data_IF_368988993839
#
_entry.id   IF_368988993839
#
_cell.length_a   1.000
_cell.length_b   1.000
_cell.length_c   1.000
_cell.angle_alpha   90.00
_cell.angle_beta   90.00
_cell.angle_gamma   90.00
#
_symmetry.space_group_name_H-M   'P 1'
#
loop_
_entity.id
_entity.type
_entity.pdbx_description
1 polymer ?
#
# COMPACT_ATOMS: atom_id res chain seq x y z
N UNK A 1 -6.66 19.67 -27.48
CA UNK A 1 -6.97 19.90 -26.46
C UNK A 1 -7.43 21.32 -25.93
N UNK A 2 -8.12 21.51 -25.21
CA UNK A 2 -8.46 22.79 -24.93
C UNK A 2 -7.94 23.38 -23.58
N UNK A 3 -7.05 23.87 -23.20
CA UNK A 3 -6.00 24.09 -22.22
C UNK A 3 -6.64 25.77 -21.59
N UNK A 4 -6.98 25.47 -20.03
CA UNK A 4 -6.77 27.13 -19.60
C UNK A 4 -4.86 27.55 -19.69
N UNK A 5 -5.17 29.27 -20.02
CA UNK A 5 -4.05 29.94 -20.44
C UNK A 5 -4.02 30.83 -18.38
N UNK A 6 -4.11 29.67 -17.31
CA UNK A 6 -3.80 30.38 -16.22
C UNK A 6 -3.17 28.88 -15.43
N UNK A 7 -2.35 29.48 -14.75
CA UNK A 7 -2.05 28.10 -13.57
C UNK A 7 -2.66 27.76 -12.47
N UNK A 8 -2.53 26.38 -12.40
CA UNK A 8 -3.80 25.52 -11.73
C UNK A 8 -3.89 26.54 -10.13
N UNK A 9 -2.63 26.71 -9.86
CA UNK A 9 -2.50 27.43 -7.79
C UNK A 9 -3.49 28.33 -8.06
N UNK A 10 -3.68 29.41 -8.95
CA UNK A 10 -4.59 30.34 -8.83
C UNK A 10 -5.87 30.39 -9.37
N UNK A 11 -6.31 29.02 -9.36
CA UNK A 11 -7.79 28.87 -9.75
C UNK A 11 -8.89 28.63 -8.37
N UNK A 12 -8.23 27.91 -7.46
CA UNK A 12 -8.61 28.09 -6.22
C UNK A 12 -9.02 29.53 -5.83
N UNK A 13 -8.32 30.50 -6.29
CA UNK A 13 -8.48 32.18 -5.77
C UNK A 13 -9.48 32.35 -6.57
N UNK A 14 -9.72 31.52 -8.04
CA UNK A 14 -11.20 32.62 -8.61
C UNK A 14 -12.11 31.53 -8.41
N UNK A 15 -12.39 30.72 -7.14
CA UNK A 15 -13.69 29.92 -6.78
C UNK A 15 -13.60 28.74 -7.65
N UNK A 16 -12.80 28.38 -8.62
CA UNK A 16 -12.54 27.29 -9.34
C UNK A 16 -12.84 25.79 -8.79
N UNK A 17 -13.09 24.34 -9.27
CA UNK A 17 -12.78 23.39 -8.47
C UNK A 17 -12.00 22.69 -9.44
N UNK A 18 -10.82 21.95 -9.12
CA UNK A 18 -10.47 20.82 -9.91
C UNK A 18 -10.67 19.78 -9.50
N UNK A 19 -11.02 18.96 -10.70
CA UNK A 19 -11.47 17.52 -10.41
C UNK A 19 -10.73 16.53 -11.22
N UNK A 20 -10.15 15.87 -10.03
CA UNK A 20 -9.01 14.77 -10.74
C UNK A 20 -9.38 13.17 -11.29
N UNK A 21 -10.03 12.76 -12.06
CA UNK A 21 -10.53 11.93 -13.20
C UNK A 21 -8.85 10.92 -13.56
N UNK A 22 -8.84 10.00 -12.10
CA UNK A 22 -8.15 8.88 -12.55
C UNK A 22 -8.58 7.77 -12.30
N UNK A 23 -7.99 7.34 -13.97
CA UNK A 23 -8.22 6.12 -13.95
C UNK A 23 -6.88 5.06 -13.38
N UNK A 24 -7.59 3.91 -12.36
CA UNK A 24 -7.04 2.97 -11.07
C UNK A 24 -6.90 2.00 -12.63
N UNK A 25 -5.80 1.52 -12.80
CA UNK A 25 -6.03 0.24 -14.06
C UNK A 25 -6.18 -1.25 -13.31
N UNK A 26 -5.42 -1.20 -12.00
CA UNK A 26 -6.04 -2.14 -10.99
C UNK A 26 -7.74 -2.96 -10.82
N UNK A 27 -8.16 -1.55 -10.65
CA UNK A 27 -9.67 -2.11 -10.60
C UNK A 27 -10.26 -2.56 -12.12
N UNK A 28 -9.94 -2.55 -13.13
CA UNK A 28 -10.19 -3.10 -14.46
C UNK A 28 -9.90 -4.41 -14.42
N UNK A 29 -8.57 -4.69 -13.88
CA UNK A 29 -8.05 -6.00 -14.00
C UNK A 29 -9.15 -6.67 -12.86
N UNK A 30 -9.18 -6.44 -11.49
CA UNK A 30 -9.93 -7.08 -10.43
C UNK A 30 -11.47 -7.16 -11.38
N UNK A 31 -12.16 -6.64 -12.12
CA UNK A 31 -13.38 -7.03 -12.38
C UNK A 31 -12.79 -7.61 -13.17
N UNK A 32 -11.94 -8.00 -14.54
CA UNK A 32 -12.07 -8.80 -15.55
C UNK A 32 -11.34 -10.27 -14.92
N UNK A 33 -11.16 -10.17 -13.86
CA UNK A 33 -10.95 -11.32 -13.27
C UNK A 33 -11.83 -12.27 -12.51
N UNK A 34 -12.59 -11.48 -11.63
CA UNK A 34 -13.83 -12.27 -11.31
C UNK A 34 -14.82 -12.43 -12.26
N UNK A 35 -15.24 -11.60 -13.57
CA UNK A 35 -16.02 -11.73 -14.42
C UNK A 35 -15.18 -13.30 -15.23
N UNK A 36 -13.91 -13.39 -15.13
CA UNK A 36 -13.87 -14.38 -15.86
C UNK A 36 -14.33 -15.76 -15.57
N UNK A 37 -14.37 -15.88 -14.26
CA UNK A 37 -15.34 -16.49 -13.19
C UNK A 37 -16.52 -17.03 -13.48
N UNK A 38 -17.00 -16.17 -13.62
CA UNK A 38 -18.73 -16.16 -13.32
C UNK A 38 -19.12 -15.44 -12.26
N UNK A 39 -17.93 -14.63 -11.56
CA UNK A 39 -18.18 -13.95 -9.87
C UNK A 39 -18.72 -12.74 -10.09
N UNK A 40 -19.26 -11.85 -9.52
CA UNK A 40 -19.44 -10.81 -8.98
C UNK A 40 -18.38 -10.35 -7.94
N UNK A 41 -17.63 -9.47 -8.21
CA UNK A 41 -16.35 -9.01 -7.50
C UNK A 41 -17.46 -8.66 -5.97
N UNK A 42 -16.81 -9.17 -5.21
CA UNK A 42 -16.71 -9.50 -3.78
C UNK A 42 -17.01 -7.67 -3.50
N UNK A 43 -17.90 -7.32 -2.06
CA UNK A 43 -17.29 -6.41 -1.07
C UNK A 43 -16.17 -6.21 -0.35
N UNK A 44 -15.90 -5.21 -0.09
CA UNK A 44 -14.85 -5.17 1.05
C UNK A 44 -15.32 -5.60 2.29
N UNK A 45 -16.20 -6.24 2.67
CA UNK A 45 -16.28 -6.61 3.57
C UNK A 45 -16.40 -8.41 3.68
N UNK A 46 -16.95 -8.37 2.51
CA UNK A 46 -16.82 -10.25 1.96
C UNK A 46 -15.86 -10.51 1.71
N UNK A 47 -14.90 -10.09 0.91
CA UNK A 47 -13.31 -10.28 0.60
C UNK A 47 -12.86 -10.24 2.06
N UNK A 48 -12.83 -9.23 3.32
CA UNK A 48 -12.52 -9.41 4.48
C UNK A 48 -12.68 -10.81 4.55
N UNK A 49 -13.87 -11.08 5.46
CA UNK A 49 -14.34 -12.89 5.52
C UNK A 49 -13.79 -13.59 4.49
N UNK A 50 -13.81 -13.77 3.68
CA UNK A 50 -12.91 -14.81 2.37
C UNK A 50 -11.59 -14.87 2.74
N UNK A 51 -10.83 -13.86 2.80
CA UNK A 51 -9.19 -13.92 3.22
C UNK A 51 -9.30 -14.10 4.68
N UNK A 52 -9.51 -14.25 5.69
CA UNK A 52 -9.45 -13.81 6.69
C UNK A 52 -8.72 -15.15 7.45
N UNK A 53 -9.20 -16.39 6.85
CA UNK A 53 -8.44 -17.36 7.50
C UNK A 53 -8.01 -18.39 6.61
N UNK A 54 -7.96 -17.83 5.33
CA UNK A 54 -7.43 -18.17 3.86
C UNK A 54 -5.94 -18.42 3.80
N UNK A 55 -5.26 -19.65 3.85
CA UNK A 55 -3.80 -19.16 4.02
C UNK A 55 -3.24 -19.52 2.39
N UNK A 56 -4.00 -19.88 1.81
CA UNK A 56 -3.65 -19.91 0.18
C UNK A 56 -3.48 -18.67 -0.24
N UNK A 57 -4.45 -17.65 0.33
CA UNK A 57 -4.71 -16.19 -0.64
C UNK A 57 -3.34 -15.35 0.03
N UNK A 58 -2.77 -15.76 1.60
CA UNK A 58 -1.54 -15.00 2.13
C UNK A 58 -0.02 -15.46 2.25
N UNK A 59 -0.68 -17.13 1.73
CA UNK A 59 1.04 -17.92 0.80
C UNK A 59 1.78 -16.75 -0.32
N UNK A 60 0.37 -15.89 -0.89
CA UNK A 60 0.95 -15.85 -2.30
C UNK A 60 2.34 -14.78 -1.97
N UNK A 61 2.29 -13.76 -0.80
CA UNK A 61 2.80 -13.25 -0.37
C UNK A 61 4.11 -13.73 -0.22
N UNK A 62 3.97 -15.15 0.92
CA UNK A 62 5.17 -15.71 1.30
C UNK A 62 6.39 -16.37 -0.08
N UNK A 63 5.08 -16.88 -0.67
CA UNK A 63 6.06 -17.33 -1.98
C UNK A 63 6.44 -16.13 -3.00
N UNK A 64 6.05 -14.66 -2.96
CA UNK A 64 6.74 -14.07 -3.80
C UNK A 64 6.27 -13.91 -4.75
N UNK A 65 4.78 -14.53 -5.09
CA UNK A 65 3.90 -15.07 -6.03
C UNK A 65 3.07 -13.50 -6.39
N UNK A 66 4.05 -12.26 -6.50
CA UNK A 66 3.40 -10.80 -6.65
C UNK A 66 3.23 -10.33 -7.90
N UNK A 67 4.19 -10.61 -8.47
CA UNK A 67 3.25 -10.24 -9.96
C UNK A 67 1.87 -9.90 -10.63
N UNK A 68 1.11 -8.65 -10.61
CA UNK A 68 0.22 -8.03 -10.83
C UNK A 68 -0.32 -8.07 -9.37
N UNK A 69 -0.06 -8.01 -8.36
CA UNK A 69 -0.38 -7.60 -6.77
C UNK A 69 -0.26 -6.48 -6.82
N UNK A 70 -1.47 -5.36 -6.56
CA UNK A 70 -1.70 -4.03 -6.01
C UNK A 70 0.07 -4.10 -5.40
N UNK A 71 1.13 -2.74 -5.45
CA UNK A 71 1.84 -2.22 -4.62
C UNK A 71 2.89 -3.14 -4.09
N UNK A 72 2.54 -4.67 -4.73
CA UNK A 72 3.72 -5.62 -3.89
C UNK A 72 4.31 -6.27 -5.23
N UNK A 73 4.40 -5.62 -6.39
CA UNK A 73 4.79 -6.21 -7.33
C UNK A 73 6.06 -6.08 -7.77
N UNK A 74 7.12 -5.22 -7.38
CA UNK A 74 8.23 -4.31 -7.69
C UNK A 74 9.47 -5.72 -6.88
N UNK A 75 10.15 -5.74 -7.67
CA UNK A 75 11.47 -7.04 -6.89
C UNK A 75 11.79 -6.94 -5.74
N UNK A 76 11.98 -5.41 -5.22
CA UNK A 76 12.19 -4.85 -3.63
C UNK A 76 11.54 -4.98 -2.47
N UNK A 77 10.14 -4.40 -2.88
CA UNK A 77 8.92 -5.26 -2.50
C UNK A 77 8.28 -6.26 -2.33
N UNK A 78 8.59 -7.29 -3.29
CA UNK A 78 8.60 -8.78 -3.33
C UNK A 78 9.18 -9.17 -2.29
N UNK A 79 10.88 -8.75 -2.53
CA UNK A 79 11.68 -9.60 -1.18
C UNK A 79 11.25 -9.18 -0.06
N UNK A 80 10.87 -8.23 0.49
CA UNK A 80 10.33 -7.24 1.52
C UNK A 80 9.19 -8.08 2.12
N UNK A 81 7.96 -8.55 1.12
CA UNK A 81 6.99 -9.20 2.34
C UNK A 81 7.10 -10.28 2.13
N UNK A 82 8.09 -11.13 1.15
CA UNK A 82 8.38 -12.22 1.62
C UNK A 82 9.14 -12.54 2.62
N UNK A 83 9.79 -11.53 3.33
CA UNK A 83 10.24 -11.30 4.55
C UNK A 83 9.26 -11.23 5.66
N UNK A 84 8.74 -10.17 5.74
CA UNK A 84 7.24 -9.94 6.50
C UNK A 84 6.62 -10.61 6.29
N UNK A 85 6.08 -11.44 5.73
CA UNK A 85 5.06 -12.54 5.48
C UNK A 85 3.33 -11.92 6.38
N UNK A 86 2.69 -11.35 5.51
CA UNK A 86 1.75 -10.64 6.10
C UNK A 86 0.43 -11.93 6.07
N UNK A 87 -0.22 -11.94 7.57
CA UNK A 87 -1.26 -12.79 7.96
C UNK A 87 -2.72 -11.68 7.67
N UNK A 88 -2.84 -10.76 7.66
CA UNK A 88 -4.02 -10.22 7.80
C UNK A 88 -4.31 -8.69 7.41
N UNK A 89 -5.37 -8.40 6.96
CA UNK A 89 -4.78 -6.91 5.82
C UNK A 89 -4.66 -5.68 7.20
N UNK A 90 -4.56 -5.71 7.83
CA UNK A 90 -4.04 -4.54 9.12
C UNK A 90 -2.27 -4.62 8.81
N UNK A 91 -1.94 -5.80 8.88
CA UNK A 91 -0.47 -6.15 8.49
C UNK A 91 0.36 -5.73 6.92
N UNK A 92 -0.86 -6.27 5.82
CA UNK A 92 -1.03 -5.53 4.72
C UNK A 92 -0.67 -4.53 4.60
N UNK A 93 -1.61 -3.73 4.75
CA UNK A 93 -1.56 -2.22 4.87
C UNK A 93 -0.53 -1.40 5.47
N UNK A 94 -0.39 -1.82 6.82
CA UNK A 94 0.88 -1.62 7.59
C UNK A 94 2.29 -1.86 6.51
N UNK A 95 2.10 -2.91 5.62
CA UNK A 95 3.62 -3.16 5.57
C UNK A 95 3.77 -2.29 4.04
N UNK A 96 2.45 -2.03 3.13
CA UNK A 96 2.22 -1.11 2.19
C UNK A 96 2.40 0.39 2.81
N UNK A 97 2.06 1.10 4.01
CA UNK A 97 2.42 1.96 4.04
C UNK A 97 4.24 2.43 4.85
N UNK A 98 4.67 1.00 5.23
CA UNK A 98 6.13 0.95 6.13
C UNK A 98 7.56 0.58 5.33
N UNK A 99 6.78 0.02 3.25
CA UNK A 99 8.28 0.40 2.37
C UNK A 99 8.23 1.69 1.88
N UNK A 100 7.72 2.77 2.24
CA UNK A 100 8.09 4.02 1.86
C UNK A 100 9.59 4.51 1.99
N UNK A 101 10.09 5.65 1.71
CA UNK A 101 11.42 5.78 1.89
C UNK A 101 11.55 6.72 3.26
N UNK A 102 10.82 7.44 3.42
CA UNK A 102 10.83 8.00 4.89
C UNK A 102 10.72 7.10 6.11
N UNK A 103 10.40 5.78 5.54
CA UNK A 103 10.70 4.54 6.78
C UNK A 103 11.61 4.11 7.03
N UNK A 104 12.85 4.17 5.85
CA UNK A 104 13.67 3.45 5.53
C UNK A 104 14.69 2.85 6.75
N UNK A 105 15.36 3.91 7.86
CA UNK A 105 15.99 3.72 8.92
C UNK A 105 15.05 2.35 10.15
N UNK A 106 13.65 2.08 9.90
CA UNK A 106 13.04 1.44 10.53
C UNK A 106 12.64 0.11 10.37
N UNK A 107 13.04 0.17 8.93
CA UNK A 107 11.97 -0.72 7.87
C UNK A 107 12.75 -2.08 8.73
N UNK A 108 14.06 -2.18 8.71
CA UNK A 108 14.46 -3.86 9.47
C UNK A 108 14.03 -4.50 10.45
N UNK A 109 13.74 -3.33 11.34
CA UNK A 109 13.64 -3.69 12.71
C UNK A 109 11.70 -3.91 12.05
N UNK A 110 10.85 -3.30 11.53
CA UNK A 110 10.10 -3.65 11.17
C UNK A 110 9.47 -4.89 9.91
N UNK A 111 10.16 -5.17 9.13
CA UNK A 111 10.02 -6.25 8.30
C UNK A 111 10.39 -7.79 9.52
N UNK A 112 11.07 -7.66 10.05
CA UNK A 112 11.68 -8.73 10.93
C UNK A 112 10.63 -8.36 12.28
N UNK A 113 9.53 -8.40 12.65
CA UNK A 113 8.45 -8.34 13.40
C UNK A 113 9.57 -7.47 14.85
N UNK A 114 10.38 -6.58 15.12
CA UNK A 114 11.15 -6.63 16.01
C UNK A 114 9.89 -5.62 16.91
N UNK A 115 10.29 -5.76 18.14
CA UNK A 115 9.86 -5.28 19.09
C UNK A 115 10.28 -3.80 19.10
N UNK A 116 9.56 -2.53 19.01
CA UNK A 116 9.91 -1.59 18.71
C UNK A 116 9.16 -0.39 20.23
N UNK A 117 10.02 0.25 20.43
CA UNK A 117 9.16 1.78 21.39
C UNK A 117 9.86 3.00 21.17
N UNK A 118 9.18 4.17 21.29
CA UNK A 118 9.49 5.21 21.13
C UNK A 118 10.36 5.70 22.07
N UNK A 119 10.53 4.86 23.54
CA UNK A 119 10.59 5.51 24.66
C UNK A 119 9.89 5.74 25.86
N UNK A 120 8.91 6.17 25.45
CA UNK A 120 7.82 6.74 26.41
C UNK A 120 6.63 5.85 26.28
N UNK A 121 6.04 4.90 27.00
CA UNK A 121 5.15 4.29 26.78
C UNK A 121 3.61 4.90 26.97
N UNK A 122 2.91 5.68 27.03
CA UNK A 122 2.34 6.24 26.74
C UNK A 122 2.07 6.86 24.59
N UNK A 123 3.35 6.94 24.53
CA UNK A 123 3.40 6.77 23.10
C UNK A 123 3.19 5.50 22.41
N UNK A 124 3.54 4.53 23.24
CA UNK A 124 3.72 3.00 22.20
C UNK A 124 2.21 2.90 22.81
N UNK A 125 1.42 3.25 23.60
CA UNK A 125 0.50 3.07 23.71
C UNK A 125 -0.88 3.32 23.04
N UNK A 126 -0.50 4.75 22.50
CA UNK A 126 -1.79 5.89 21.42
C UNK A 126 -1.33 5.13 19.85
N UNK A 127 -0.18 4.39 19.89
CA UNK A 127 0.56 3.62 18.05
C UNK A 127 0.43 1.90 18.45
N UNK A 128 -0.36 1.56 19.66
CA UNK A 128 -0.63 0.20 19.52
C UNK A 128 -1.50 -0.56 18.55
N UNK A 129 -2.34 0.05 17.66
CA UNK A 129 -2.84 -0.03 15.81
C UNK A 129 -1.56 -0.12 15.14
N UNK A 130 -1.05 0.76 15.01
CA UNK A 130 0.59 0.60 14.26
C UNK A 130 1.53 -0.05 14.72
N UNK A 131 1.82 -1.04 15.63
CA UNK A 131 2.36 -1.57 15.98
C UNK A 131 4.37 -0.80 16.62
N UNK A 132 3.63 0.35 17.36
CA UNK A 132 4.39 1.29 17.94
C UNK A 132 5.01 1.62 16.81
N UNK A 133 5.23 1.66 15.48
CA UNK A 133 5.54 2.71 14.35
C UNK A 133 4.72 3.98 14.61
N UNK A 134 4.64 5.04 14.13
CA UNK A 134 4.06 5.78 13.39
C UNK A 134 4.42 5.67 11.74
N UNK A 135 3.85 5.00 11.28
CA UNK A 135 3.13 4.60 10.08
C UNK A 135 2.28 5.03 9.39
N UNK A 136 1.44 6.21 9.98
CA UNK A 136 0.18 6.80 9.09
C UNK A 136 0.42 8.61 9.93
N UNK A 137 -0.34 9.18 8.95
CA UNK A 137 -0.95 10.29 9.15
C UNK A 137 -1.22 10.19 11.01
N UNK A 138 -2.55 9.85 10.45
CA UNK A 138 -3.46 9.24 11.47
C UNK A 138 -2.65 9.24 13.20
N UNK A 139 -2.01 8.52 12.55
CA UNK A 139 -0.93 7.74 14.20
C UNK A 139 -0.20 9.51 14.43
N UNK A 140 -0.07 10.58 13.61
CA UNK A 140 1.21 11.48 14.27
C UNK A 140 -0.33 12.35 14.71
N UNK A 141 -1.12 12.47 14.17
CA UNK A 141 -2.35 13.63 14.37
C UNK A 141 -2.69 12.94 15.70
N UNK A 142 -3.33 11.34 16.14
CA UNK A 142 -3.38 11.20 17.49
C UNK A 142 -2.24 11.68 18.76
N UNK A 143 -1.17 11.60 18.63
CA UNK A 143 -0.21 11.93 19.00
C UNK A 143 0.15 13.46 19.09
N UNK A 144 -0.50 14.22 18.58
CA UNK A 144 -0.44 15.89 18.28
C UNK A 144 -1.81 16.60 19.20
N UNK A 145 -2.68 15.68 19.17
CA UNK A 145 -4.13 15.68 19.82
C UNK A 145 -3.49 15.78 21.11
N UNK A 146 -2.88 14.43 21.70
CA UNK A 146 -2.40 14.25 22.86
C UNK A 146 -1.72 15.11 23.48
N UNK A 147 -0.80 15.48 22.56
CA UNK A 147 0.07 16.97 22.65
C UNK A 147 -0.86 18.37 22.71
N UNK A 148 -2.09 18.39 22.84
CA UNK A 148 -2.87 19.72 22.97
C UNK A 148 -3.10 20.25 21.75
N UNK A 149 -2.88 20.05 20.59
CA UNK A 149 -3.13 19.94 19.79
C UNK A 149 -4.17 19.40 18.77
N UNK A 150 -5.88 20.15 18.96
CA UNK A 150 -7.18 20.07 18.49
C UNK A 150 -6.61 19.03 16.95
N UNK A 151 -7.52 17.76 17.26
CA UNK A 151 -7.49 16.83 15.86
C UNK A 151 -7.81 17.64 14.58
N UNK A 152 -8.73 18.48 14.70
CA UNK A 152 -9.16 19.20 13.39
C UNK A 152 -7.89 20.49 13.05
N UNK A 153 -6.58 20.68 13.58
CA UNK A 153 -5.91 21.83 13.36
C UNK A 153 -4.34 20.41 13.37
N UNK A 154 -4.33 19.51 13.83
CA UNK A 154 -2.98 18.58 13.74
C UNK A 154 -2.25 18.28 11.94
N UNK A 155 -3.82 18.14 11.52
CA UNK A 155 -3.25 17.22 9.88
C UNK A 155 -2.89 18.80 9.25
N UNK A 156 -3.62 19.92 9.69
CA UNK A 156 -2.61 20.93 8.83
C UNK A 156 -1.11 21.16 9.71
N UNK A 157 -1.19 20.92 11.04
CA UNK A 157 0.03 21.32 11.76
C UNK A 157 1.22 20.48 11.20
N UNK A 158 0.99 19.52 10.92
CA UNK A 158 1.63 18.40 10.23
C UNK A 158 2.05 18.88 8.82
N UNK A 159 1.40 18.86 7.68
CA UNK A 159 1.31 19.27 6.75
C UNK A 159 2.27 20.88 6.43
N UNK A 160 2.19 21.55 7.13
CA UNK A 160 3.39 22.50 7.64
C UNK A 160 4.59 22.52 7.73
N UNK A 161 4.50 21.48 8.74
CA UNK A 161 5.80 20.70 9.48
C UNK A 161 6.74 20.18 8.21
N UNK A 162 6.02 19.30 7.43
CA UNK A 162 6.19 18.40 6.32
C UNK A 162 6.57 19.23 5.25
N UNK A 163 6.12 20.52 4.92
CA UNK A 163 6.62 20.86 3.44
C UNK A 163 7.28 22.31 3.80
N UNK A 164 7.88 22.07 5.40
CA UNK A 164 8.88 23.12 5.74
C UNK A 164 8.30 24.95 6.16
N UNK A 165 7.34 24.88 6.10
CA UNK A 165 6.26 25.87 5.80
C UNK A 165 6.30 26.60 7.05
N UNK A 166 6.17 25.93 8.24
CA UNK A 166 6.37 26.50 9.63
C UNK A 166 7.74 26.81 9.72
N UNK A 167 8.35 28.02 10.04
CA UNK A 167 9.75 28.72 10.46
C UNK A 167 9.88 29.85 11.13
N UNK A 168 10.86 29.71 12.20
CA UNK A 168 10.63 31.28 12.95
C UNK A 168 9.94 30.91 14.19
N UNK A 169 8.83 32.23 14.49
CA UNK A 169 8.26 31.89 15.65
C UNK A 169 6.99 31.30 15.90
N UNK A 170 6.68 30.64 14.60
CA UNK A 170 5.02 29.86 13.94
C UNK A 170 5.96 28.48 14.99
N UNK A 171 7.05 27.81 14.39
CA UNK A 171 7.45 27.34 14.74
C UNK A 171 8.02 26.53 16.09
N UNK A 172 8.13 27.60 16.26
CA UNK A 172 8.41 27.62 17.90
C UNK A 172 7.40 27.48 18.76
N UNK A 173 6.52 28.56 18.58
CA UNK A 173 5.41 28.37 19.26
C UNK A 173 4.10 27.02 19.22
N UNK A 174 4.70 26.56 18.03
CA UNK A 174 4.16 24.74 18.28
C UNK A 174 4.53 23.53 19.18
N UNK A 175 6.19 24.06 18.89
CA UNK A 175 6.96 23.49 20.23
C UNK A 175 7.36 23.39 21.31
N UNK A 176 6.29 24.61 21.51
CA UNK A 176 6.38 25.54 23.21
C UNK A 176 5.48 24.60 23.59
N UNK A 177 4.33 24.55 22.80
CA UNK A 177 2.84 24.00 23.06
C UNK A 177 3.37 22.50 23.36
N UNK A 178 3.87 21.93 22.32
CA UNK A 178 3.96 20.16 22.44
C UNK A 178 4.79 20.25 23.65
N UNK A 179 5.52 20.71 23.88
CA UNK A 179 6.40 20.31 25.55
C UNK A 179 5.80 20.92 26.13
N UNK A 180 5.12 21.78 26.63
CA UNK A 180 3.94 22.29 27.70
C UNK A 180 3.63 20.66 27.69
N UNK A 181 1.92 20.47 27.26
CA UNK A 181 1.46 19.23 27.21
C UNK A 181 2.16 18.02 27.01
N UNK A 182 3.45 17.29 26.89
CA UNK A 182 3.94 16.90 27.01
C UNK A 182 4.63 16.60 28.72
N UNK A 183 5.20 17.90 29.49
CA UNK A 183 5.81 17.45 30.61
C UNK A 183 4.55 17.58 31.44
N UNK A 184 3.44 18.10 31.18
CA UNK A 184 1.67 17.88 31.99
C UNK A 184 1.02 16.10 31.57
N UNK A 185 1.68 15.66 30.86
CA UNK A 185 0.94 14.30 30.62
C UNK A 185 2.21 13.33 31.04
N UNK A 186 3.43 13.51 31.10
CA UNK A 186 4.99 12.74 31.06
C UNK A 186 4.98 13.32 32.82
N UNK A 187 5.52 14.46 32.93
CA UNK A 187 6.11 14.71 33.93
C UNK A 187 7.58 15.17 33.74
N UNK A 188 8.20 14.63 32.49
CA UNK A 188 10.06 15.38 32.07
C UNK A 188 10.14 15.58 30.83
N UNK A 189 10.80 15.77 30.59
CA UNK A 189 11.29 16.44 28.74
C UNK A 189 12.26 14.91 28.64
N UNK A 190 12.58 13.71 28.66
CA UNK A 190 14.20 13.84 28.63
C UNK A 190 13.82 12.96 27.30
N UNK A 191 12.25 12.48 27.19
CA UNK A 191 12.21 11.59 25.43
C UNK A 191 11.71 12.58 24.64
N UNK A 192 11.29 13.59 25.33
CA UNK A 192 10.46 14.60 23.88
C UNK A 192 11.12 14.96 22.60
N UNK A 193 12.66 15.13 22.90
CA UNK A 193 13.60 15.70 21.58
C UNK A 193 13.57 14.42 20.70
N UNK A 194 14.04 12.87 21.21
CA UNK A 194 14.21 11.85 19.89
C UNK A 194 12.71 11.57 19.52
N UNK A 195 11.73 11.60 20.36
CA UNK A 195 10.30 11.25 19.67
C UNK A 195 9.99 12.27 19.27
N UNK A 196 9.78 13.96 19.00
CA UNK A 196 9.55 14.99 18.58
C UNK A 196 10.58 14.90 17.01
N UNK A 197 11.96 14.12 16.85
CA UNK A 197 12.37 13.99 15.84
C UNK A 197 11.83 13.07 15.30
N UNK A 198 11.22 11.55 15.65
CA UNK A 198 10.40 10.80 14.64
C UNK A 198 9.47 11.59 14.40
N UNK A 199 8.51 11.85 14.98
CA UNK A 199 7.54 12.75 14.37
C UNK A 199 7.58 13.59 13.23
N UNK A 200 8.50 14.54 13.50
CA UNK A 200 9.38 15.67 12.32
C UNK A 200 9.54 14.88 10.72
N UNK A 201 9.97 13.34 11.37
CA UNK A 201 10.45 12.55 10.26
C UNK A 201 8.89 12.03 9.60
N UNK A 202 8.29 11.23 10.54
CA UNK A 202 8.20 10.66 10.13
C UNK A 202 6.31 11.78 9.49
N UNK A 203 5.99 12.57 9.76
CA UNK A 203 5.29 13.51 8.94
C UNK A 203 5.94 14.22 7.52
N UNK A 204 7.02 14.18 7.34
CA UNK A 204 6.86 14.12 5.87
C UNK A 204 6.75 12.78 5.06
N UNK A 205 6.50 11.82 5.77
CA UNK A 205 6.30 10.46 4.51
C UNK A 205 5.30 9.52 5.15
N UNK A 206 4.87 10.06 6.19
CA UNK A 206 3.96 9.17 6.84
C UNK A 206 2.53 8.90 6.12
N UNK A 207 2.11 7.56 5.16
CA UNK A 207 1.05 7.23 4.43
C UNK A 207 -0.52 7.69 5.27
N UNK A 208 -1.05 7.99 4.35
CA UNK A 208 -2.77 8.27 4.85
C UNK A 208 -3.14 6.57 5.04
N UNK A 209 -3.52 6.28 6.08
CA UNK A 209 -4.37 4.97 7.02
C UNK A 209 -5.30 4.16 5.45
N UNK A 210 -6.56 5.05 5.50
CA UNK A 210 -7.43 5.12 4.44
C UNK A 210 -6.42 4.46 3.16
N UNK A 211 -6.00 5.19 3.02
CA UNK A 211 -5.03 4.98 1.65
C UNK A 211 -4.80 3.29 1.16
N UNK A 212 -3.92 3.24 2.43
CA UNK A 212 -2.85 2.35 2.56
C UNK A 212 -3.95 0.59 3.02
N UNK A 213 -4.80 1.02 3.53
CA UNK A 213 -6.10 -0.26 3.32
C UNK A 213 -6.86 -0.19 2.19
N UNK A 214 -6.89 0.38 1.49
CA UNK A 214 -8.01 0.47 -0.13
C UNK A 214 -6.56 -0.01 -0.81
N UNK A 215 -5.35 0.32 -0.76
CA UNK A 215 -4.49 -0.59 -1.61
C UNK A 215 -4.38 -2.00 -1.40
N UNK A 216 -4.15 -1.59 0.17
CA UNK A 216 -4.15 -3.49 0.75
C UNK A 216 -5.43 -4.76 0.24
N UNK A 217 -6.78 -3.83 -0.05
CA UNK A 217 -7.95 -4.81 -0.47
C UNK A 217 -7.72 -5.04 -1.87
N UNK A 218 -7.31 -4.02 -2.92
CA UNK A 218 -6.86 -4.40 -3.76
C UNK A 218 -6.09 -5.31 -4.27
N UNK A 219 -4.92 -5.11 -3.24
CA UNK A 219 -3.94 -6.51 -3.77
C UNK A 219 -4.77 -7.76 -3.27
N UNK A 220 -5.22 -8.07 -2.30
CA UNK A 220 -5.94 -9.22 -1.21
C UNK A 220 -7.00 -9.72 -2.63
N UNK A 221 -7.61 -8.98 -3.50
CA UNK A 221 -8.74 -9.25 -4.63
C UNK A 221 -7.97 -10.10 -5.09
N UNK A 222 -6.69 -9.39 -5.70
CA UNK A 222 -5.56 -10.14 -6.27
C UNK A 222 -5.27 -11.52 -6.18
N UNK A 223 -4.99 -11.30 -5.13
CA UNK A 223 -3.65 -12.41 -4.42
C UNK A 223 -5.10 -13.67 -4.26
N UNK A 224 -6.53 -13.22 -3.92
CA UNK A 224 -6.98 -14.21 -3.73
C UNK A 224 -7.35 -15.11 -4.85
N UNK A 225 -7.72 -14.14 -6.27
CA UNK A 225 -8.13 -14.66 -7.69
C UNK A 225 -6.85 -15.56 -7.97
N UNK A 226 -5.47 -15.55 -7.65
CA UNK A 226 -4.13 -16.41 -8.06
C UNK A 226 -4.36 -17.44 -7.14
N UNK A 227 -4.82 -17.19 -5.31
CA UNK A 227 -4.07 -18.62 -4.75
C UNK A 227 -5.43 -19.26 -5.47
N UNK A 228 -6.73 -19.01 -5.35
CA UNK A 228 -7.74 -19.83 -5.65
C UNK A 228 -8.11 -20.33 -7.62
N UNK A 229 -7.63 -19.35 -8.46
CA UNK A 229 -7.90 -19.52 -9.86
C UNK A 229 -6.83 -19.25 -10.86
N UNK A 230 -5.92 -19.72 -9.93
CA UNK A 230 -4.23 -19.60 -10.83
C UNK A 230 -4.42 -19.67 -12.41
N UNK A 231 -4.76 -20.50 -12.71
CA UNK A 231 -4.81 -20.62 -14.57
C UNK A 231 -5.50 -19.15 -15.25
N UNK A 232 -6.91 -18.65 -14.48
CA UNK A 232 -7.67 -18.05 -14.68
C UNK A 232 -6.93 -15.82 -14.48
N UNK A 233 -6.87 -16.22 -13.54
CA UNK A 233 -5.67 -15.07 -13.08
C UNK A 233 -4.31 -14.56 -13.94
N UNK A 234 -3.84 -15.84 -14.35
CA UNK A 234 -2.74 -15.75 -15.64
C UNK A 234 -3.13 -15.17 -16.76
N UNK A 235 -3.94 -16.01 -17.51
CA UNK A 235 -4.89 -15.44 -18.72
C UNK A 235 -5.32 -14.50 -18.37
N UNK A 236 -6.11 -14.12 -18.10
CA UNK A 236 -6.60 -12.40 -17.85
C UNK A 236 -5.31 -11.62 -17.97
N UNK A 237 -4.58 -12.01 -17.08
CA UNK A 237 -3.40 -10.66 -16.75
C UNK A 237 -2.34 -10.74 -17.80
N UNK A 238 -2.39 -11.93 -18.58
CA UNK A 238 -1.82 -11.81 -19.74
C UNK A 238 -1.68 -10.89 -21.28
N UNK A 239 -3.17 -11.58 -20.95
CA UNK A 239 -3.83 -10.90 -22.37
C UNK A 239 -3.82 -9.16 -21.95
N UNK A 240 -4.39 -8.66 -20.86
CA UNK A 240 -4.60 -7.42 -20.19
C UNK A 240 -3.63 -6.55 -20.51
N UNK A 241 -1.96 -7.40 -19.89
CA UNK A 241 -0.87 -6.59 -20.57
C UNK A 241 -0.26 -6.94 -21.60
N UNK A 242 -0.86 -7.45 -22.54
CA UNK A 242 -0.10 -8.10 -23.96
C UNK A 242 -1.52 -6.96 -24.68
N UNK A 243 -2.32 -6.88 -24.58
CA UNK A 243 -3.32 -5.63 -25.15
C UNK A 243 -2.72 -4.32 -24.76
N UNK A 244 -1.89 -4.07 -23.75
CA UNK A 244 -1.47 -2.58 -23.38
C UNK A 244 -0.19 -2.77 -23.94
N UNK A 245 0.71 -3.63 -24.75
CA UNK A 245 1.83 -3.63 -25.25
C UNK A 245 2.62 -3.76 -24.00
N UNK A 246 2.50 -3.71 -22.61
CA UNK A 246 3.49 -4.34 -21.79
C UNK A 246 4.60 -5.44 -21.63
N UNK A 247 5.31 -5.69 -22.88
CA UNK A 247 5.53 -7.36 -22.84
C UNK A 247 6.99 -7.61 -21.46
N UNK A 248 7.29 -5.92 -20.72
CA UNK A 248 8.41 -6.57 -19.43
C UNK A 248 7.24 -7.36 -18.51
N UNK A 249 5.93 -6.73 -18.30
CA UNK A 249 5.08 -7.57 -17.39
C UNK A 249 4.38 -8.57 -17.80
N UNK A 250 4.45 -8.42 -19.00
CA UNK A 250 3.96 -10.35 -19.87
C UNK A 250 5.16 -11.23 -19.09
N UNK A 251 6.40 -10.61 -19.85
CA UNK A 251 7.43 -11.81 -19.33
C UNK A 251 7.85 -11.94 -17.83
N UNK A 252 7.39 -10.88 -16.97
CA UNK A 252 7.59 -11.57 -15.48
C UNK A 252 6.49 -12.25 -14.87
N UNK A 253 5.09 -12.27 -15.74
CA UNK A 253 4.35 -13.13 -15.60
C UNK A 253 4.81 -14.46 -15.93
N UNK A 254 4.73 -14.61 -17.14
CA UNK A 254 5.23 -16.21 -17.25
C UNK A 254 6.16 -16.58 -16.78
N UNK A 255 7.34 -15.60 -15.96
CA UNK A 255 8.61 -15.80 -15.50
C UNK A 255 8.08 -16.48 -14.06
N UNK A 256 6.62 -15.79 -13.58
CA UNK A 256 6.50 -15.85 -12.07
C UNK A 256 5.29 -17.45 -12.36
N UNK A 257 4.66 -17.54 -13.23
CA UNK A 257 3.70 -18.93 -13.11
C UNK A 257 4.70 -20.07 -13.71
N UNK A 258 5.22 -19.86 -14.37
CA UNK A 258 6.77 -21.34 -14.58
C UNK A 258 7.14 -21.60 -13.26
N UNK A 259 8.02 -20.65 -12.60
CA UNK A 259 8.59 -20.98 -11.79
C UNK A 259 8.34 -20.80 -10.15
N UNK A 260 7.26 -20.67 -9.82
CA UNK A 260 6.58 -21.01 -8.80
C UNK A 260 5.13 -21.61 -9.07
N UNK A 261 4.52 -21.54 -9.99
CA UNK A 261 3.17 -22.95 -10.10
C UNK A 261 3.79 -23.86 -10.60
N UNK A 262 4.76 -23.89 -11.63
CA UNK A 262 5.15 -25.09 -12.52
C UNK A 262 4.18 -25.44 -13.65
N UNK A 263 3.73 -24.12 -14.07
CA UNK A 263 3.28 -24.16 -15.87
C UNK A 263 4.29 -24.33 -16.75
N UNK A 264 4.06 -24.27 -17.78
CA UNK A 264 5.20 -24.53 -18.83
C UNK A 264 4.68 -23.46 -19.97
N UNK A 265 5.62 -23.07 -21.36
CA UNK A 265 5.25 -22.56 -22.09
C UNK A 265 5.03 -23.74 -23.24
N UNK A 266 3.52 -23.67 -24.04
CA UNK A 266 3.33 -24.38 -25.10
C UNK A 266 4.06 -23.63 -26.27
N UNK A 267 3.26 -24.58 -27.42
CA UNK A 267 4.07 -24.28 -28.99
C UNK A 267 2.68 -23.88 -29.44
N UNK A 268 2.75 -22.69 -30.74
CA UNK A 268 1.32 -22.48 -31.39
C UNK A 268 0.85 -23.92 -31.78
N UNK A 269 -0.21 -23.94 -32.05
CA UNK A 269 -0.91 -25.18 -32.34
C UNK A 269 -1.98 -24.62 -33.44
N UNK A 270 -1.78 -25.45 -34.52
CA UNK A 270 -2.76 -25.58 -35.78
C UNK A 270 -4.24 -25.52 -35.45
N UNK A 271 -5.14 -24.61 -35.90
CA UNK A 271 -6.56 -24.75 -35.92
C UNK A 271 -7.11 -24.34 -34.48
N UNK A 272 -6.31 -23.50 -33.61
CA UNK A 272 -6.38 -22.67 -32.21
C UNK A 272 -6.52 -21.55 -32.37
N UNK A 273 -7.34 -20.66 -31.67
CA UNK A 273 -7.13 -18.98 -31.44
C UNK A 273 -5.92 -19.03 -31.31
N UNK A 274 -4.56 -18.42 -31.37
CA UNK A 274 -3.86 -17.55 -31.25
C UNK A 274 -3.70 -16.42 -31.21
N UNK A 275 -4.93 -15.44 -31.72
CA UNK A 275 -4.51 -14.04 -30.72
C UNK A 275 -4.43 -13.61 -29.52
N UNK A 276 -4.82 -14.20 -28.79
CA UNK A 276 -4.26 -14.27 -27.34
C UNK A 276 -4.19 -15.58 -26.09
N UNK A 277 -3.67 -15.32 -25.34
CA UNK A 277 -2.81 -16.50 -24.21
C UNK A 277 -4.05 -16.98 -23.95
N UNK A 278 -3.56 -18.40 -24.06
CA UNK A 278 -4.75 -19.53 -22.89
C UNK A 278 -4.25 -20.53 -22.34
N UNK A 279 -4.71 -20.73 -21.44
CA UNK A 279 -3.84 -21.48 -20.02
C UNK A 279 -4.88 -22.88 -20.15
N UNK A 280 -4.61 -24.21 -20.74
CA UNK A 280 -4.51 -25.57 -20.34
C UNK A 280 -4.36 -26.22 -18.78
N UNK A 281 -5.17 -25.88 -17.39
CA UNK A 281 -5.18 -26.11 -16.06
C UNK A 281 -4.74 -27.96 -16.18
N UNK A 282 -4.80 -28.40 -16.82
CA UNK A 282 -4.56 -29.81 -17.36
C UNK A 282 -3.38 -30.20 -16.92
N UNK A 283 -2.69 -29.77 -18.30
CA UNK A 283 -1.70 -29.69 -18.65
C UNK A 283 -0.95 -29.14 -18.02
N UNK A 284 -0.94 -28.10 -17.51
CA UNK A 284 -0.23 -26.94 -16.97
C UNK A 284 0.19 -26.14 -18.12
N UNK A 285 -0.14 -25.95 -19.39
CA UNK A 285 0.09 -25.03 -20.79
C UNK A 285 0.01 -24.02 -20.76
N UNK A 286 0.71 -22.67 -20.55
CA UNK A 286 0.39 -21.64 -21.84
C UNK A 286 0.39 -21.65 -23.25
N UNK A 287 -0.50 -21.43 -23.56
CA UNK A 287 -0.34 -21.22 -25.40
C UNK A 287 0.10 -19.44 -25.73
N UNK A 288 1.35 -19.26 -26.36
CA UNK A 288 1.56 -18.28 -26.66
C UNK A 288 0.40 -17.33 -27.45
N UNK A 289 0.53 -16.10 -27.81
CA UNK A 289 -0.33 -15.10 -29.27
C UNK A 289 0.86 -15.24 -30.11
#
# INVERSE_FOLDING_TARGET
TIVANIEGSLLDSYGYVKDDFLIVDVVGIIYKLYNSIGMKVPTVSELREMVKCDELTWKMYELGATCSLNQCEKATTTKRVMKYKPKEIKELAAFIAGIRPGFKSLIDGFLNRLEYTNGEKAIDELLQDCFHYMLYQEAVMKIFSWLGIPMKDSYDTIKKISKKKLKGEALKKVEDTLKEHWVNNIGNLDNFEPVYKVIKDSARYSFNAPHALAMANDSLYEAWMKAHYTSKFYEVTLNHYQEKGDKNKVFALIKEVTSIFGFRMGTYEYGKDNSKFTIDDNTKTIYPV
#
